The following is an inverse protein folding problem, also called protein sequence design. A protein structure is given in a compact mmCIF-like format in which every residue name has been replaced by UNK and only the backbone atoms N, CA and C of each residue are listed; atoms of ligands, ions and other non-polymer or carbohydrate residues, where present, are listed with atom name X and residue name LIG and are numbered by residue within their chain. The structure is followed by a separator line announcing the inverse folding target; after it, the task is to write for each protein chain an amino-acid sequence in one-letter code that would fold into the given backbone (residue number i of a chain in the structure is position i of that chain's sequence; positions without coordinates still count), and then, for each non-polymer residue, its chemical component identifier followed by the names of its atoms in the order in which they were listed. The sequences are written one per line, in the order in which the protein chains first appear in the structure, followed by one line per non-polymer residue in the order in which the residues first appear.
data_IF_650455975209
#
_entry.id   IF_650455975209
#
_cell.length_a   1.000
_cell.length_b   1.000
_cell.length_c   1.000
_cell.angle_alpha   90.00
_cell.angle_beta   90.00
_cell.angle_gamma   90.00
#
_symmetry.space_group_name_H-M   'P 1'
#
loop_
_entity.id
_entity.type
_entity.pdbx_description
1 polymer ?
#
# COMPACT_ATOMS: atom_id res chain seq x y z
N UNK A 1 -0.12 -2.87 -9.35
CA UNK A 1 0.60 -2.49 -8.20
C UNK A 1 0.22 -2.97 -7.00
N UNK A 2 -1.09 -3.22 -6.42
CA UNK A 2 -1.27 -4.06 -5.45
C UNK A 2 -1.02 -5.64 -5.12
N UNK A 3 -0.63 -5.70 -6.09
CA UNK A 3 0.01 -7.39 -6.32
C UNK A 3 1.24 -7.24 -5.57
N UNK A 4 1.76 -6.31 -5.72
CA UNK A 4 3.66 -5.68 -5.03
C UNK A 4 3.37 -5.60 -3.84
N UNK A 5 2.40 -4.79 -3.60
CA UNK A 5 2.44 -3.89 -2.17
C UNK A 5 1.95 -5.53 -1.25
N UNK A 6 0.93 -6.47 -2.19
CA UNK A 6 0.26 -7.39 -1.24
C UNK A 6 2.05 -8.50 -1.09
N UNK A 7 2.77 -8.63 -1.89
CA UNK A 7 3.87 -9.48 -1.79
C UNK A 7 4.58 -9.06 -0.28
N UNK A 8 4.80 -7.66 -0.78
CA UNK A 8 5.76 -6.79 0.21
C UNK A 8 5.11 -7.44 1.90
N UNK A 9 3.60 -7.21 1.63
CA UNK A 9 2.95 -7.52 2.78
C UNK A 9 3.51 -8.65 3.59
N UNK A 10 2.95 -9.95 2.71
CA UNK A 10 3.48 -10.82 2.99
C UNK A 10 4.81 -11.43 3.30
N UNK A 11 5.90 -10.99 2.45
CA UNK A 11 6.96 -10.92 2.92
C UNK A 11 7.58 -10.56 4.00
N UNK A 12 6.79 -9.24 4.81
CA UNK A 12 7.12 -8.93 6.01
C UNK A 12 5.97 -9.54 7.32
N UNK A 13 5.32 -10.16 6.76
CA UNK A 13 4.33 -10.40 7.70
C UNK A 13 3.31 -9.74 8.50
N UNK A 14 3.23 -8.77 7.27
CA UNK A 14 1.88 -7.45 7.64
C UNK A 14 0.86 -7.73 7.27
N UNK A 15 -0.34 -7.85 7.68
CA UNK A 15 -1.76 -7.84 7.34
C UNK A 15 -1.89 -6.11 6.75
N UNK A 16 -3.41 -6.33 6.08
CA UNK A 16 -3.52 -5.02 5.11
C UNK A 16 -4.30 -4.11 6.45
N UNK A 17 -4.90 -4.65 7.54
CA UNK A 17 -5.11 -4.12 8.57
C UNK A 17 -3.44 -3.48 9.20
N UNK A 18 -2.82 -4.05 9.29
CA UNK A 18 -1.58 -3.42 10.09
C UNK A 18 -0.94 -2.27 9.29
N UNK A 19 -0.70 -2.52 8.49
CA UNK A 19 -0.06 -1.41 7.23
C UNK A 19 -1.60 -0.30 7.26
N UNK A 20 -2.84 -0.43 7.74
CA UNK A 20 -3.86 0.83 7.35
C UNK A 20 -3.19 1.49 8.65
N UNK A 21 -2.99 0.83 9.81
CA UNK A 21 -2.51 1.25 11.26
C UNK A 21 -1.58 2.11 11.25
N UNK A 22 -0.35 1.79 10.10
CA UNK A 22 0.85 1.85 9.89
C UNK A 22 1.02 3.11 9.50
N UNK A 23 0.48 3.17 8.04
CA UNK A 23 -0.06 4.21 7.20
C UNK A 23 -0.84 5.68 7.29
N UNK A 24 -1.28 4.97 8.36
CA UNK A 24 -2.82 6.06 8.59
C UNK A 24 -3.83 5.88 7.64
N UNK A 25 -3.18 5.17 6.72
CA UNK A 25 -4.72 5.13 5.84
C UNK A 25 -6.00 4.33 6.18
N UNK A 26 -7.50 5.30 6.04
CA UNK A 26 -8.45 4.57 6.41
C UNK A 26 -8.73 3.09 5.41
N UNK A 27 -9.34 2.40 6.44
CA UNK A 27 -9.79 0.73 5.51
C UNK A 27 -10.20 1.18 4.23
N UNK A 28 -11.29 1.92 4.34
CA UNK A 28 -12.04 2.34 3.31
C UNK A 28 -11.00 3.21 1.73
N UNK A 29 -10.12 4.00 1.82
CA UNK A 29 -9.36 3.83 0.91
C UNK A 29 -8.05 2.93 0.65
N UNK A 30 -8.26 1.77 1.42
CA UNK A 30 -6.85 0.53 1.31
C UNK A 30 -7.86 -0.03 0.38
N UNK A 31 -9.47 -0.16 0.60
CA UNK A 31 -10.38 -0.84 -0.12
C UNK A 31 -10.31 -0.21 -1.80
N UNK A 32 -10.51 1.46 -1.63
CA UNK A 32 -10.21 1.95 -3.33
C UNK A 32 -8.94 1.63 -3.85
N UNK A 33 -7.64 1.73 -3.37
CA UNK A 33 -6.70 1.08 -4.00
C UNK A 33 -6.57 0.13 -4.88
N UNK A 34 -6.74 -0.88 -3.77
CA UNK A 34 -7.32 -2.68 -3.92
C UNK A 34 -8.09 -2.66 -5.10
N UNK A 35 -9.51 -2.25 -4.97
CA UNK A 35 -10.23 -1.81 -6.17
C UNK A 35 -10.52 -1.54 -7.63
N UNK A 36 -9.93 -0.46 -7.09
CA UNK A 36 -9.69 0.61 -8.29
C UNK A 36 -8.37 0.34 -9.34
N UNK A 37 -7.36 -0.49 -8.82
CA UNK A 37 -6.47 -0.81 -9.48
C UNK A 37 -5.89 0.69 -10.29
N UNK A 38 -5.94 1.38 -9.90
CA UNK A 38 -5.68 2.86 -10.83
C UNK A 38 -4.52 2.98 -11.34
N UNK A 39 -4.24 3.34 -12.52
CA UNK A 39 -2.78 3.85 -12.84
C UNK A 39 -2.47 4.76 -11.98
N UNK A 40 -3.13 5.54 -11.53
CA UNK A 40 -2.80 6.36 -10.40
C UNK A 40 -3.40 6.30 -9.27
N UNK A 41 -3.03 5.40 -8.06
CA UNK A 41 -3.19 5.92 -6.82
C UNK A 41 -2.99 7.26 -6.47
N UNK A 42 -3.76 8.24 -5.51
CA UNK A 42 -3.03 9.49 -4.85
C UNK A 42 -1.40 9.23 -4.74
N UNK A 43 -0.58 9.86 -5.07
CA UNK A 43 0.96 9.67 -4.56
C UNK A 43 1.14 9.47 -3.09
N UNK A 44 0.70 10.58 -2.78
CA UNK A 44 0.54 10.65 -1.54
C UNK A 44 0.43 9.46 -0.66
N UNK A 45 -0.64 8.22 -1.33
CA UNK A 45 -0.74 6.98 -0.56
C UNK A 45 0.27 5.95 -0.80
N UNK A 46 0.54 5.71 -2.15
CA UNK A 46 2.23 5.04 -2.45
C UNK A 46 2.93 5.85 -1.39
N UNK A 47 3.09 6.52 -1.20
CA UNK A 47 4.45 7.30 -0.22
C UNK A 47 4.19 7.04 0.86
N UNK A 48 3.24 6.93 1.56
CA UNK A 48 2.75 6.59 2.88
C UNK A 48 2.62 4.98 2.96
N UNK A 49 2.39 4.72 2.16
CA UNK A 49 2.96 2.67 2.00
C UNK A 49 4.04 2.51 1.96
N UNK A 50 4.97 2.87 1.09
CA UNK A 50 6.34 2.92 0.59
C UNK A 50 6.91 3.47 1.63
N UNK A 51 6.92 4.46 2.16
CA UNK A 51 7.42 4.73 3.94
C UNK A 51 7.13 3.40 5.13
N UNK A 52 5.63 3.30 4.80
CA UNK A 52 5.46 2.27 5.90
C UNK A 52 6.05 0.82 5.88
N UNK A 53 5.78 0.70 4.86
CA UNK A 53 7.19 -0.76 4.52
C UNK A 53 8.81 -0.53 4.12
N UNK A 54 8.87 0.87 4.15
CA UNK A 54 10.52 0.64 4.25
C UNK A 54 11.04 0.13 2.60
N UNK A 55 10.20 0.68 1.76
CA UNK A 55 10.56 0.53 0.52
C UNK A 55 10.23 1.63 -0.68
N UNK A 56 11.12 1.32 -1.53
CA UNK A 56 11.13 2.39 -2.40
C UNK A 56 9.69 2.52 -3.42
N UNK A 57 9.23 3.68 -3.76
CA UNK A 57 7.89 3.80 -4.72
C UNK A 57 8.70 3.36 -6.39
N UNK A 58 9.60 2.61 -6.62
CA UNK A 58 10.12 1.90 -7.53
C UNK A 58 10.14 0.95 -7.98
N UNK A 59 9.68 0.21 -6.16
CA UNK A 59 8.98 -1.02 -6.64
C UNK A 59 7.75 -1.30 -7.03
N UNK A 60 7.06 -0.05 -6.35
CA UNK A 60 5.35 0.14 -6.77
C UNK A 60 5.31 0.63 -8.09
N UNK A 61 5.87 0.34 -8.81
CA UNK A 61 6.36 1.03 -10.56
C UNK A 61 5.43 -0.10 -11.32
#
# INVERSE_FOLDING_TARGET
MWDKIKQQLDKQGITEYRLAKMTGISPQQLHQIKKRNTKNPKWLTVVKIAEALGVSLDEFK
#
